data_IF_171052137649
#
_entry.id   IF_171052137649
#
_cell.length_a   1.000
_cell.length_b   1.000
_cell.length_c   1.000
_cell.angle_alpha   90.00
_cell.angle_beta   90.00
_cell.angle_gamma   90.00
#
_symmetry.space_group_name_H-M   'P 1'
#
loop_
_entity.id
_entity.type
_entity.pdbx_description
1 polymer ?
#
# COMPACT_ATOMS: atom_id res chain seq x y z
N UNK A 1 -19.58 -2.44 -13.65
CA UNK A 1 -18.47 -1.48 -12.43
C UNK A 1 -17.31 -2.84 -12.28
N UNK A 2 -16.17 -2.68 -12.99
CA UNK A 2 -15.75 -1.96 -14.25
C UNK A 2 -14.68 -2.55 -15.11
N UNK A 3 -14.32 -3.04 -16.25
CA UNK A 3 -13.30 -3.96 -16.56
C UNK A 3 -12.15 -2.75 -17.20
N UNK A 4 -12.90 -1.35 -17.16
CA UNK A 4 -11.80 0.30 -17.64
C UNK A 4 -10.93 0.59 -16.60
N UNK A 5 -11.41 0.17 -15.08
CA UNK A 5 -9.71 0.04 -14.04
C UNK A 5 -8.59 -1.21 -13.87
N UNK A 6 -9.04 -1.95 -15.15
CA UNK A 6 -8.01 -2.96 -15.27
C UNK A 6 -6.65 -2.32 -16.48
N UNK A 7 -7.12 -1.73 -17.22
CA UNK A 7 -5.83 -1.42 -18.53
C UNK A 7 -5.43 0.11 -18.02
N UNK A 8 -5.87 0.47 -16.81
CA UNK A 8 -4.99 1.80 -16.89
C UNK A 8 -4.01 1.92 -15.98
N UNK A 9 -3.48 0.20 -15.67
CA UNK A 9 -2.20 0.45 -14.67
C UNK A 9 -1.30 0.09 -15.38
N UNK A 10 -0.73 0.03 -15.98
CA UNK A 10 0.11 -0.08 -17.76
C UNK A 10 0.39 1.47 -18.08
N UNK A 11 -0.27 2.76 -17.73
CA UNK A 11 -0.21 4.10 -17.70
C UNK A 11 1.10 4.63 -17.08
N UNK A 12 1.23 4.29 -15.45
CA UNK A 12 1.74 5.20 -14.96
C UNK A 12 3.19 4.68 -14.34
N UNK A 13 3.81 4.36 -15.80
CA UNK A 13 5.35 4.23 -15.69
C UNK A 13 6.16 3.90 -14.24
N UNK A 14 5.63 2.99 -13.82
CA UNK A 14 5.97 2.84 -12.32
C UNK A 14 6.66 1.45 -12.67
N UNK A 15 7.66 0.64 -11.71
CA UNK A 15 8.27 -0.59 -11.80
C UNK A 15 8.36 -0.93 -10.16
N UNK A 16 7.93 -2.27 -9.83
CA UNK A 16 8.40 -2.65 -8.47
C UNK A 16 9.57 -2.87 -8.58
N UNK A 17 10.55 -2.51 -7.34
CA UNK A 17 11.70 -3.05 -6.97
C UNK A 17 11.75 -4.84 -7.53
N UNK A 18 13.18 -4.82 -7.78
CA UNK A 18 13.58 -6.29 -8.29
C UNK A 18 13.56 -7.01 -6.42
N UNK A 19 12.66 -8.13 -6.67
CA UNK A 19 12.51 -9.23 -5.15
C UNK A 19 12.87 -10.31 -5.46
N UNK A 20 13.74 -11.05 -4.77
CA UNK A 20 13.62 -12.55 -4.53
C UNK A 20 12.43 -13.25 -4.27
N UNK A 21 12.18 -14.15 -4.01
CA UNK A 21 10.75 -15.15 -3.94
C UNK A 21 11.30 -15.63 -2.23
N UNK A 22 12.06 -15.13 -1.78
CA UNK A 22 12.44 -15.06 -0.24
C UNK A 22 12.35 -13.73 0.39
N UNK A 23 12.80 -12.60 -0.43
CA UNK A 23 12.29 -11.54 -0.20
C UNK A 23 10.63 -10.64 0.27
N UNK A 24 10.69 -11.18 -1.16
CA UNK A 24 8.43 -11.27 -1.65
C UNK A 24 8.00 -11.90 0.25
N UNK A 25 8.19 -13.03 0.21
CA UNK A 25 7.81 -14.36 1.61
C UNK A 25 8.05 -13.09 2.69
N UNK A 26 9.33 -12.77 3.13
CA UNK A 26 9.77 -11.97 4.34
C UNK A 26 8.92 -11.11 4.48
N UNK A 27 9.29 -10.12 3.25
CA UNK A 27 8.48 -8.78 3.65
C UNK A 27 6.80 -8.88 3.81
N UNK A 28 6.28 -10.19 3.13
CA UNK A 28 4.71 -10.33 3.43
C UNK A 28 4.19 -10.96 4.90
N UNK A 29 5.64 -11.75 5.13
CA UNK A 29 5.36 -12.03 7.01
C UNK A 29 5.39 -10.99 7.51
N UNK A 30 6.87 -10.11 7.49
CA UNK A 30 6.47 -9.46 8.63
C UNK A 30 5.33 -7.84 8.67
N UNK A 31 5.21 -7.38 7.45
CA UNK A 31 3.86 -6.69 7.32
C UNK A 31 2.67 -7.05 7.81
N UNK A 32 2.60 -8.60 7.34
CA UNK A 32 1.19 -9.39 7.97
C UNK A 32 1.42 -9.22 9.68
N UNK A 33 2.46 -9.06 10.34
CA UNK A 33 2.17 -8.86 11.85
C UNK A 33 1.30 -7.60 11.97
N UNK A 34 1.26 -6.46 11.59
CA UNK A 34 0.64 -5.53 12.03
C UNK A 34 -0.06 -4.34 11.05
N UNK A 35 0.50 -4.47 9.63
CA UNK A 35 -0.20 -3.95 8.88
C UNK A 35 -0.65 -4.34 7.79
N UNK A 36 -0.95 -5.37 7.49
CA UNK A 36 -1.83 -6.28 6.12
C UNK A 36 -2.11 -7.25 6.33
N UNK A 37 -3.07 -7.64 6.33
CA UNK A 37 -4.02 -9.00 5.87
C UNK A 37 -3.92 -9.30 4.58
N UNK A 38 -4.25 -10.60 4.70
CA UNK A 38 -4.94 -11.07 3.02
C UNK A 38 -3.97 -12.48 2.64
N UNK A 39 -3.91 -12.68 1.33
CA UNK A 39 -3.36 -13.77 1.01
C UNK A 39 -1.89 -13.43 0.43
N UNK A 40 -0.50 -14.17 0.34
CA UNK A 40 0.26 -14.27 -0.08
C UNK A 40 0.36 -13.81 -2.00
N UNK A 41 -0.58 -14.70 -2.30
CA UNK A 41 -0.92 -14.88 -3.66
C UNK A 41 -1.78 -13.15 -4.29
N UNK A 42 -2.20 -12.13 -3.28
CA UNK A 42 -2.54 -11.13 -3.44
C UNK A 42 -1.39 -10.02 -3.16
N UNK A 43 -0.46 -10.30 -2.36
CA UNK A 43 0.93 -9.87 -2.37
C UNK A 43 1.48 -9.90 -3.46
N UNK A 44 1.72 -11.34 -3.68
CA UNK A 44 2.22 -11.45 -5.32
C UNK A 44 2.02 -10.79 -6.27
N UNK A 45 1.06 -10.30 -6.74
CA UNK A 45 0.27 -9.78 -7.09
C UNK A 45 0.46 -8.21 -7.46
N UNK A 46 0.60 -7.44 -6.45
CA UNK A 46 1.39 -6.41 -6.14
C UNK A 46 2.69 -6.46 -6.27
N UNK A 47 3.84 -7.10 -5.85
CA UNK A 47 4.79 -6.94 -6.08
C UNK A 47 5.62 -7.37 -7.64
N UNK A 48 4.06 -7.73 -8.52
CA UNK A 48 4.32 -7.68 -9.73
C UNK A 48 4.04 -7.25 -10.81
N UNK A 49 2.83 -6.10 -9.87
CA UNK A 49 2.26 -5.01 -10.80
C UNK A 49 0.42 -5.71 -11.53
N UNK A 50 0.17 -7.10 -10.93
CA UNK A 50 -0.48 -7.60 -11.95
C UNK A 50 -2.12 -7.22 -11.61
N UNK A 51 -2.93 -7.66 -12.17
CA UNK A 51 -4.14 -6.93 -11.51
C UNK A 51 -4.91 -7.96 -10.99
N UNK A 52 -5.54 -7.61 -9.73
CA UNK A 52 -6.43 -8.39 -8.78
C UNK A 52 -8.14 -8.11 -8.83
N UNK A 53 -8.79 -9.51 -8.46
CA UNK A 53 -10.33 -8.82 -8.62
C UNK A 53 -10.37 -8.26 -6.79
N UNK A 54 -11.33 -7.37 -7.12
CA UNK A 54 -11.79 -6.86 -6.05
C UNK A 54 -11.62 -7.25 -4.50
N UNK A 55 -12.62 -8.35 -4.55
CA UNK A 55 -12.95 -9.19 -3.28
C UNK A 55 -11.70 -10.25 -3.16
N UNK A 56 -10.02 -10.19 -3.94
CA UNK A 56 -9.27 -10.60 -3.45
C UNK A 56 -7.91 -9.44 -2.60
N UNK A 57 -8.05 -8.11 -2.75
CA UNK A 57 -7.36 -7.44 -2.18
C UNK A 57 -6.96 -7.63 -0.55
N UNK A 58 -5.64 -7.07 -0.62
CA UNK A 58 -5.02 -7.07 0.61
C UNK A 58 -5.83 -5.82 1.98
N UNK A 59 -5.72 -6.20 2.85
CA UNK A 59 -6.45 -5.22 3.79
C UNK A 59 -5.49 -4.51 4.88
N UNK A 60 -5.51 -3.56 4.43
CA UNK A 60 -4.30 -2.56 5.47
C UNK A 60 -4.86 -1.96 7.02
N UNK A 61 -4.58 -2.34 7.93
CA UNK A 61 -4.93 -1.96 8.70
C UNK A 61 -4.40 -1.30 10.05
N UNK A 62 -2.61 -0.94 9.70
CA UNK A 62 -2.57 0.11 11.22
C UNK A 62 -3.22 1.74 11.13
N UNK A 63 -3.20 1.97 12.64
CA UNK A 63 -3.92 2.90 13.14
C UNK A 63 -3.09 4.13 13.16
N UNK A 64 -4.18 5.31 13.17
CA UNK A 64 -3.47 6.77 13.50
C UNK A 64 -3.17 6.71 14.54
N UNK A 65 -2.00 7.09 15.34
CA UNK A 65 -1.21 7.19 16.58
C UNK A 65 -1.94 8.41 17.40
N UNK A 66 -2.64 9.05 16.51
CA UNK A 66 -3.25 10.47 17.03
C UNK A 66 -4.69 10.06 17.04
N UNK A 67 -5.51 8.77 16.01
CA UNK A 67 -6.90 8.98 15.85
C UNK A 67 -6.94 7.00 16.02
N UNK A 68 -6.92 6.34 17.14
CA UNK A 68 -6.38 4.66 16.84
C UNK A 68 -7.78 4.26 16.79
N UNK A 69 -8.73 4.59 16.06
CA UNK A 69 -9.86 4.34 15.55
C UNK A 69 -10.46 4.72 13.92
N UNK A 70 -9.20 5.41 13.21
CA UNK A 70 -8.98 6.11 11.76
C UNK A 70 -7.76 4.69 11.70
N UNK A 71 -7.59 4.27 10.04
CA UNK A 71 -6.60 4.00 9.50
C UNK A 71 -5.63 4.67 9.39
N UNK A 72 -4.16 4.71 9.69
CA UNK A 72 -2.85 5.18 9.10
C UNK A 72 -2.78 5.27 7.68
N UNK A 73 -3.19 6.07 6.77
CA UNK A 73 -3.25 5.96 5.60
C UNK A 73 -1.49 6.61 4.42
N UNK A 74 -0.72 6.95 5.60
CA UNK A 74 0.61 7.53 5.24
C UNK A 74 1.56 6.41 5.35
N UNK A 75 1.32 5.56 6.05
CA UNK A 75 2.31 4.14 6.61
C UNK A 75 1.90 3.07 4.99
N UNK A 76 0.64 3.47 4.11
CA UNK A 76 0.80 2.58 3.29
C UNK A 76 1.20 3.24 2.08
N UNK A 77 1.22 4.62 2.11
CA UNK A 77 1.66 5.40 0.95
C UNK A 77 3.36 5.55 1.40
N UNK A 78 4.14 5.08 2.37
CA UNK A 78 5.20 4.95 2.02
C UNK A 78 5.95 3.20 1.95
N UNK A 79 5.07 2.59 2.62
CA UNK A 79 5.03 1.46 1.78
C UNK A 79 5.22 1.47 0.69
N UNK A 80 4.16 2.00 -0.26
CA UNK A 80 4.39 1.95 -1.59
C UNK A 80 5.40 2.97 -2.23
N UNK A 81 5.43 3.31 -1.51
CA UNK A 81 6.85 4.44 -1.83
C UNK A 81 8.31 3.78 -2.04
N UNK A 82 8.66 2.78 -1.05
CA UNK A 82 9.74 1.89 -0.86
C UNK A 82 9.31 0.86 -2.00
N UNK A 83 8.23 0.05 -2.41
CA UNK A 83 8.17 -0.94 -3.06
C UNK A 83 8.30 -0.43 -4.12
N UNK A 84 7.65 0.74 -4.58
CA UNK A 84 7.41 1.15 -6.30
C UNK A 84 8.12 2.31 -6.80
N UNK A 85 8.97 1.80 -7.67
CA UNK A 85 10.07 2.92 -8.32
C UNK A 85 9.09 3.58 -9.07
N UNK A 86 9.46 4.83 -8.99
CA UNK A 86 8.47 6.31 -9.54
C UNK A 86 7.33 6.52 -8.82
N UNK A 87 6.74 5.62 -7.76
CA UNK A 87 5.11 6.43 -7.05
C UNK A 87 5.57 7.80 -6.76
N UNK A 88 6.50 8.36 -5.77
CA UNK A 88 6.45 9.82 -5.58
C UNK A 88 6.04 10.48 -6.71
N UNK A 89 6.63 10.45 -8.06
CA UNK A 89 6.09 10.88 -8.85
C UNK A 89 4.73 11.11 -9.47
N UNK A 90 4.03 10.27 -9.15
CA UNK A 90 2.78 10.09 -9.76
C UNK A 90 2.13 11.18 -9.24
N UNK A 91 0.90 11.59 -9.79
CA UNK A 91 -0.28 12.50 -9.47
C UNK A 91 -1.09 11.85 -8.21
N UNK A 92 -1.82 12.60 -7.58
CA UNK A 92 -2.51 12.00 -6.43
C UNK A 92 -3.61 11.55 -6.99
N UNK A 93 -4.40 11.49 -8.01
CA UNK A 93 -5.08 10.74 -8.20
C UNK A 93 -4.67 9.06 -9.11
N UNK A 94 -3.73 9.33 -9.31
CA UNK A 94 -3.03 7.73 -9.86
C UNK A 94 -2.49 7.24 -8.45
N UNK A 95 -1.99 7.48 -7.51
CA UNK A 95 -1.50 7.15 -6.28
C UNK A 95 -3.05 6.39 -5.62
N UNK A 96 -4.26 6.92 -5.76
CA UNK A 96 -5.21 6.65 -5.19
C UNK A 96 -5.62 5.54 -5.59
N UNK A 97 -5.82 5.45 -7.02
CA UNK A 97 -6.52 4.31 -7.61
C UNK A 97 -5.42 3.26 -7.92
N UNK A 98 -3.91 3.16 -7.70
CA UNK A 98 -3.27 2.59 -7.40
C UNK A 98 -3.15 1.73 -6.37
N UNK A 99 -3.58 2.80 -4.90
CA UNK A 99 -3.59 1.79 -3.48
C UNK A 99 -5.19 1.17 -3.61
N UNK A 100 -6.60 1.69 -4.14
CA UNK A 100 -7.83 1.04 -4.24
C UNK A 100 -7.62 0.01 -4.84
N UNK A 101 -6.55 -0.14 -6.16
CA UNK A 101 -6.17 -1.33 -6.86
C UNK A 101 -6.30 -2.67 -5.88
N UNK A 102 -4.89 -2.51 -5.19
CA UNK A 102 -4.82 -3.64 -4.19
C UNK A 102 -4.88 -3.65 -3.19
N UNK A 103 -5.51 -2.44 -2.50
CA UNK A 103 -5.89 -2.48 -1.20
C UNK A 103 -7.29 -2.09 -0.45
N UNK A 104 -7.65 -2.45 0.59
CA UNK A 104 -9.37 -1.99 1.47
C UNK A 104 -8.52 -1.50 2.00
N UNK A 105 -8.88 -0.45 3.18
CA UNK A 105 -8.42 0.31 4.41
C UNK A 105 -9.85 -0.06 5.35
N UNK A 106 -9.47 -0.72 6.11
CA UNK A 106 -10.41 -0.93 7.37
C UNK A 106 -9.88 -0.58 8.80
N UNK A 107 -10.59 -0.39 9.51
CA UNK A 107 -9.93 0.06 11.11
C UNK A 107 -10.02 -1.34 11.71
N UNK A 108 -9.66 -0.81 13.28
CA UNK A 108 -9.20 -2.23 14.14
C UNK A 108 -10.83 -2.88 14.27
N UNK A 109 -11.78 -1.89 14.20
CA UNK A 109 -13.54 -2.72 14.17
C UNK A 109 -13.56 -3.35 12.95
N UNK A 110 -13.20 -3.60 11.75
CA UNK A 110 -13.06 -3.84 10.64
C UNK A 110 -13.75 -2.99 9.73
N UNK A 111 -14.45 -1.89 10.18
CA UNK A 111 -15.19 -1.77 9.28
C UNK A 111 -14.43 -0.81 8.34
N UNK A 112 -14.76 -0.88 6.74
CA UNK A 112 -14.54 -0.21 5.63
C UNK A 112 -14.55 1.24 5.96
N UNK A 113 -12.82 1.99 5.54
CA UNK A 113 -13.14 3.36 6.23
C UNK A 113 -12.79 4.24 4.37
N UNK A 114 -14.04 4.55 3.62
CA UNK A 114 -13.34 5.44 2.64
C UNK A 114 -12.21 6.18 2.71
N UNK A 115 -11.43 5.39 1.36
CA UNK A 115 -10.31 5.72 0.86
C UNK A 115 -9.15 6.65 1.12
N UNK A 116 -8.39 6.71 0.54
CA UNK A 116 -6.83 7.56 0.35
C UNK A 116 -7.79 9.06 -0.14
N UNK A 117 -7.24 10.17 0.76
CA UNK A 117 -7.72 11.55 -0.08
C UNK A 117 -6.04 11.99 -0.46
N UNK A 118 -6.47 13.23 -1.32
CA UNK A 118 -5.36 13.90 -1.68
C UNK A 118 -4.89 14.42 -0.71
N UNK A 119 -5.52 15.02 0.02
CA UNK A 119 -4.92 15.72 1.71
C UNK A 119 -4.21 14.45 2.26
N UNK A 120 -4.14 13.19 2.25
CA UNK A 120 -3.45 12.22 3.03
C UNK A 120 -2.10 12.02 2.24
N UNK A 121 -2.49 12.27 0.93
CA UNK A 121 -0.89 12.70 0.05
C UNK A 121 0.23 13.57 0.13
N UNK A 122 -0.88 14.59 0.04
CA UNK A 122 -0.18 15.83 0.63
C UNK A 122 0.65 15.79 2.02
N UNK A 123 -0.34 15.47 2.80
CA UNK A 123 0.25 15.69 4.27
C UNK A 123 1.69 14.28 4.66
N UNK A 124 1.08 13.24 3.59
CA UNK A 124 2.25 12.53 3.25
C UNK A 124 4.02 13.22 2.73
N UNK A 125 3.70 13.78 1.49
CA UNK A 125 5.14 14.08 1.25
C UNK A 125 5.60 15.05 1.77
N UNK A 126 5.37 15.42 2.97
CA UNK A 126 5.97 16.66 3.94
C UNK A 126 6.15 16.03 5.19
N UNK A 127 5.62 14.69 5.71
CA UNK A 127 5.29 14.36 6.61
C UNK A 127 7.03 13.66 6.99
N UNK A 128 7.38 14.18 8.10
CA UNK A 128 8.98 13.70 8.62
C UNK A 128 8.99 12.73 9.61
N UNK A 129 7.68 12.91 10.37
CA UNK A 129 7.28 11.51 11.25
C UNK A 129 8.25 10.54 11.67
N UNK A 130 8.43 9.80 12.51
CA UNK A 130 9.87 9.19 13.23
C UNK A 130 8.76 7.59 12.61
N UNK A 131 7.62 7.84 12.76
CA UNK A 131 6.50 6.43 12.18
C UNK A 131 6.48 6.09 11.15
N UNK A 132 6.70 6.91 10.03
CA UNK A 132 7.21 6.86 8.23
C UNK A 132 8.38 5.85 7.92
N UNK A 133 9.58 6.62 9.33
CA UNK A 133 10.30 6.39 9.15
C UNK A 133 10.94 4.48 9.49
N UNK A 134 9.93 3.85 9.97
CA UNK A 134 9.79 2.64 10.97
C UNK A 134 9.08 1.77 9.87
N UNK A 135 8.50 2.61 8.93
CA UNK A 135 7.87 1.26 7.63
C UNK A 135 9.07 1.53 7.01
N UNK A 136 9.87 2.55 6.92
CA UNK A 136 10.78 2.56 5.31
C UNK A 136 12.35 0.98 5.95
N UNK A 137 12.47 1.30 7.33
CA UNK A 137 12.92 0.71 8.37
C UNK A 137 12.66 -1.03 8.20
N UNK A 138 11.44 -1.08 8.73
CA UNK A 138 10.94 -2.62 8.28
C UNK A 138 11.34 -3.17 6.89
N UNK A 139 10.37 -2.67 5.81
CA UNK A 139 11.06 -2.64 4.64
C UNK A 139 12.22 -3.10 4.40
N UNK A 140 13.35 -2.66 4.66
CA UNK A 140 14.68 -2.38 4.59
C UNK A 140 15.17 -3.36 4.77
N UNK A 141 15.06 -4.03 6.31
CA UNK A 141 14.99 -5.19 6.84
C UNK A 141 15.22 -6.88 6.25
N UNK A 142 13.96 -6.45 5.14
CA UNK A 142 13.73 -7.82 4.53
C UNK A 142 14.18 -7.93 3.37
N UNK A 143 15.08 -7.12 2.89
CA UNK A 143 15.64 -7.06 1.83
C UNK A 143 16.79 -7.49 1.98
#
# INVERSE_FOLDING_TARGET
MDREGLENLHFYNIKAIALTEVQTEKLFREFSKQYLSGSYQSFWALTALTPIPPNKRLIWIDTSPKRPKEVNRQSLLEFLNQLLIGFKNLENQQMIDLARHYFILKNPAGKEQLHLSTKNISDWRTNEAPYLQDISRLFQSCL
#
